data_IF_212099882094
#
_entry.id   IF_212099882094
#
_cell.length_a   1.000
_cell.length_b   1.000
_cell.length_c   1.000
_cell.angle_alpha   90.00
_cell.angle_beta   90.00
_cell.angle_gamma   90.00
#
_symmetry.space_group_name_H-M   'P 1'
#
loop_
_entity.id
_entity.type
_entity.pdbx_description
1 polymer ?
#
# COMPACT_ATOMS: atom_id res chain seq x y z
N UNK A 1 -18.85 -9.00 -10.88
CA UNK A 1 -18.66 -9.05 -9.46
C UNK A 1 -17.44 -7.68 -9.24
N UNK A 2 -17.99 -6.97 -8.15
CA UNK A 2 -17.13 -6.01 -7.91
C UNK A 2 -16.43 -7.18 -6.53
N UNK A 3 -15.07 -6.55 -6.68
CA UNK A 3 -14.13 -7.48 -5.52
C UNK A 3 -14.47 -6.42 -4.16
N UNK A 4 -14.95 -6.56 -3.21
CA UNK A 4 -14.90 -5.65 -2.19
C UNK A 4 -13.65 -5.98 -0.82
N UNK A 5 -12.55 -5.02 -1.10
CA UNK A 5 -11.55 -5.18 -0.40
C UNK A 5 -11.99 -4.70 1.14
N UNK A 6 -13.01 -3.97 1.68
CA UNK A 6 -13.02 -3.90 2.74
C UNK A 6 -13.64 -5.55 3.58
N UNK A 7 -14.66 -5.96 3.20
CA UNK A 7 -14.62 -7.30 3.77
C UNK A 7 -13.47 -8.39 3.31
N UNK A 8 -12.64 -7.94 2.64
CA UNK A 8 -11.97 -9.20 2.68
C UNK A 8 -10.66 -8.72 3.06
N UNK A 9 -10.43 -7.47 3.72
CA UNK A 9 -9.32 -7.02 4.96
C UNK A 9 -9.72 -7.26 6.07
N UNK A 10 -11.27 -6.93 6.42
CA UNK A 10 -11.92 -7.53 7.68
C UNK A 10 -11.82 -9.16 8.16
N UNK A 11 -11.65 -9.57 6.78
CA UNK A 11 -11.11 -11.49 7.39
C UNK A 11 -9.83 -11.88 7.14
N UNK A 12 -9.24 -10.82 6.94
CA UNK A 12 -7.46 -10.90 7.22
C UNK A 12 -6.79 -10.66 8.67
N UNK A 13 -7.49 -9.50 9.04
CA UNK A 13 -6.99 -8.78 10.18
C UNK A 13 -7.93 -7.89 10.78
N UNK A 14 -9.08 -8.48 10.80
CA UNK A 14 -10.09 -7.73 11.58
C UNK A 14 -11.12 -6.87 11.24
N UNK A 15 -11.72 -5.71 12.15
CA UNK A 15 -12.40 -4.35 12.00
C UNK A 15 -11.31 -3.47 11.74
N UNK A 16 -11.24 -2.46 11.48
CA UNK A 16 -10.89 -1.13 11.53
C UNK A 16 -10.46 -0.82 12.81
N UNK A 17 -9.12 -0.41 13.23
CA UNK A 17 -9.70 0.87 14.69
C UNK A 17 -10.70 1.63 14.62
N UNK A 18 -11.27 1.84 15.89
CA UNK A 18 -12.33 2.59 16.55
C UNK A 18 -12.64 4.04 16.42
N UNK A 19 -10.84 4.01 16.23
CA UNK A 19 -10.58 6.44 16.27
C UNK A 19 -10.61 6.39 15.05
N UNK A 20 -10.25 5.59 13.72
CA UNK A 20 -9.90 5.87 12.30
C UNK A 20 -11.39 6.03 11.45
N UNK A 21 -11.53 7.55 11.61
CA UNK A 21 -12.31 8.06 11.09
C UNK A 21 -12.96 7.98 9.21
N UNK A 22 -14.23 7.32 9.48
CA UNK A 22 -14.34 6.86 7.79
C UNK A 22 -13.04 5.82 7.23
N UNK A 23 -12.83 4.53 7.85
CA UNK A 23 -11.92 3.77 7.27
C UNK A 23 -12.19 3.19 6.28
N UNK A 24 -11.02 2.57 5.13
CA UNK A 24 -11.20 2.04 4.49
C UNK A 24 -9.90 1.08 3.94
N UNK A 25 -10.08 -0.26 3.28
CA UNK A 25 -9.06 -1.02 2.89
C UNK A 25 -8.30 -0.17 2.12
N UNK A 26 -6.88 0.42 2.39
CA UNK A 26 -6.14 1.21 1.24
C UNK A 26 -4.89 -0.04 0.97
N UNK A 27 -4.90 0.38 -0.42
CA UNK A 27 -3.41 -0.31 -1.01
C UNK A 27 -2.18 0.49 -0.42
N UNK A 28 -1.28 0.08 0.16
CA UNK A 28 -0.49 0.84 0.38
C UNK A 28 0.89 1.66 -0.31
N UNK A 29 1.18 0.48 -1.77
CA UNK A 29 1.55 0.69 -2.98
C UNK A 29 0.23 0.11 -3.48
N UNK A 30 -0.26 1.24 -4.36
CA UNK A 30 -1.25 1.58 -4.73
C UNK A 30 -2.02 0.49 -6.17
N UNK A 31 -3.05 0.09 -5.73
CA UNK A 31 -3.91 -0.75 -7.23
C UNK A 31 -3.63 -0.44 -8.75
N UNK A 32 -3.89 0.84 -8.96
CA UNK A 32 -4.11 1.80 -10.24
C UNK A 32 -3.57 2.96 -10.03
N UNK A 33 -2.73 3.61 -10.91
CA UNK A 33 -2.66 5.09 -10.90
C UNK A 33 -3.43 5.73 -11.72
N UNK A 34 -3.71 6.99 -11.48
CA UNK A 34 -4.63 7.81 -12.56
C UNK A 34 -3.66 8.71 -12.80
N UNK A 35 -3.90 8.88 -14.28
CA UNK A 35 -2.72 9.71 -15.28
C UNK A 35 -1.13 8.79 -15.78
N UNK A 36 -0.61 9.75 -16.60
CA UNK A 36 0.36 8.71 -17.48
C UNK A 36 1.91 8.31 -15.61
N UNK A 37 2.27 9.34 -15.12
CA UNK A 37 3.04 9.22 -14.03
C UNK A 37 2.92 8.47 -12.67
N UNK A 38 1.62 8.00 -12.34
CA UNK A 38 1.11 7.16 -11.33
C UNK A 38 0.83 5.67 -11.42
N UNK A 39 0.54 5.61 -13.03
CA UNK A 39 0.30 4.42 -13.45
C UNK A 39 2.14 3.93 -13.87
N UNK A 40 3.33 4.07 -14.24
CA UNK A 40 4.30 4.13 -14.28
C UNK A 40 4.66 3.88 -13.34
N UNK A 41 4.98 4.69 -11.64
CA UNK A 41 5.03 3.87 -10.61
C UNK A 41 4.32 3.16 -10.02
N UNK A 42 3.27 3.10 -9.69
CA UNK A 42 2.44 1.89 -10.00
C UNK A 42 2.71 0.67 -10.22
N UNK A 43 3.28 0.70 -11.56
CA UNK A 43 3.87 -0.40 -12.62
C UNK A 43 5.33 -1.05 -11.95
N UNK A 44 5.93 -0.05 -11.76
CA UNK A 44 7.39 -0.27 -11.13
C UNK A 44 7.57 -0.58 -9.65
N UNK A 45 6.79 -0.14 -8.74
CA UNK A 45 6.88 -0.72 -7.54
C UNK A 45 5.65 -2.46 -7.19
N UNK A 46 5.23 -2.50 -8.42
CA UNK A 46 4.44 -3.96 -8.21
C UNK A 46 5.44 -4.93 -9.22
N UNK A 47 5.96 -4.51 -9.89
CA UNK A 47 6.90 -5.72 -10.35
C UNK A 47 8.59 -5.32 -9.20
N UNK A 48 8.64 -4.81 -8.23
CA UNK A 48 9.46 -4.31 -7.22
C UNK A 48 8.76 -5.77 -6.07
N UNK A 49 7.27 -5.43 -5.81
CA UNK A 49 6.58 -6.39 -4.60
C UNK A 49 6.63 -7.83 -5.37
N UNK A 50 6.73 -7.91 -6.53
CA UNK A 50 6.61 -9.56 -7.30
C UNK A 50 7.73 -10.22 -7.20
N UNK A 51 9.45 -9.12 -7.12
CA UNK A 51 10.52 -10.03 -6.54
C UNK A 51 10.54 -10.59 -5.25
N UNK A 52 9.66 -10.01 -4.50
CA UNK A 52 9.81 -10.46 -3.25
C UNK A 52 8.56 -11.38 -3.07
N UNK A 53 7.99 -12.13 -4.10
CA UNK A 53 6.85 -13.00 -3.67
C UNK A 53 5.17 -12.72 -2.93
N UNK A 54 5.52 -10.80 -3.26
CA UNK A 54 4.44 -10.08 -2.85
C UNK A 54 3.26 -9.78 -3.69
N UNK A 55 2.08 -10.26 -3.61
CA UNK A 55 0.83 -9.91 -4.43
C UNK A 55 0.33 -8.25 -3.94
N UNK A 56 0.63 -7.87 -5.08
CA UNK A 56 0.36 -6.16 -4.59
C UNK A 56 -0.76 -5.80 -4.61
N UNK A 57 -2.20 -6.85 -5.14
CA UNK A 57 -3.38 -6.18 -5.26
C UNK A 57 -4.22 -6.73 -3.92
N UNK A 58 -3.73 -8.50 -3.56
CA UNK A 58 -4.31 -9.29 -2.85
C UNK A 58 -3.71 -9.45 -1.56
N UNK A 59 -2.41 -9.35 -1.29
CA UNK A 59 -1.10 -9.60 -0.10
C UNK A 59 -1.75 -9.07 0.63
N UNK A 60 -2.15 -9.44 1.97
CA UNK A 60 -1.95 -8.91 3.10
C UNK A 60 -0.76 -7.25 3.72
N UNK A 61 0.10 -8.16 3.21
CA UNK A 61 1.15 -7.08 3.74
C UNK A 61 1.11 -5.94 2.89
N UNK A 62 0.30 -5.42 1.61
CA UNK A 62 0.19 -4.30 0.96
C UNK A 62 -1.09 -3.66 1.05
N UNK A 63 -2.22 -4.20 2.41
CA UNK A 63 -3.03 -3.81 3.00
C UNK A 63 -3.48 -3.16 4.31
N UNK A 64 -3.81 -2.11 4.60
CA UNK A 64 -4.06 -1.92 5.81
C UNK A 64 -5.40 -1.39 6.31
N UNK A 65 -5.83 -0.88 7.31
CA UNK A 65 -6.69 0.05 7.58
C UNK A 65 -6.60 1.68 7.56
N UNK A 66 -7.00 2.45 6.85
CA UNK A 66 -6.24 3.93 6.64
C UNK A 66 -7.52 4.68 6.51
N UNK A 67 -7.58 6.01 7.05
CA UNK A 67 -8.94 7.44 6.93
C UNK A 67 -8.84 7.19 5.16
N UNK A 68 -10.00 7.33 4.98
CA UNK A 68 -10.46 7.52 3.22
C UNK A 68 -10.49 9.33 3.59
N UNK A 69 -10.41 9.30 1.76
CA UNK A 69 -11.22 11.02 1.27
C UNK A 69 -9.63 12.07 1.95
N UNK A 70 -8.61 11.52 2.57
CA UNK A 70 -7.54 12.04 2.92
C UNK A 70 -6.67 12.92 1.77
N UNK A 71 -6.53 14.24 1.39
CA UNK A 71 -6.07 14.82 0.46
C UNK A 71 -4.42 14.61 0.34
N UNK A 72 -3.71 13.90 -0.80
CA UNK A 72 -2.91 13.58 -0.48
C UNK A 72 -1.71 12.23 -0.64
N UNK A 73 -2.88 11.80 0.11
CA UNK A 73 -2.79 9.84 0.43
C UNK A 73 -2.72 9.10 -1.13
N UNK A 74 -3.49 9.66 -2.09
CA UNK A 74 -3.67 9.11 -3.13
C UNK A 74 -3.26 9.65 -4.06
N UNK A 75 -2.15 10.53 -3.87
CA UNK A 75 -1.05 11.52 -4.39
C UNK A 75 0.16 10.90 -4.83
N UNK A 76 0.75 12.05 -6.81
CA UNK A 76 2.00 11.44 -7.35
C UNK A 76 2.58 11.69 -6.12
N UNK A 77 3.17 12.24 -5.29
CA UNK A 77 4.22 12.67 -3.78
C UNK A 77 4.29 11.78 -3.20
N UNK A 78 2.94 10.88 -2.78
CA UNK A 78 3.12 9.86 -2.02
C UNK A 78 3.50 8.44 -2.75
N UNK A 79 3.08 8.36 -3.69
CA UNK A 79 3.16 6.98 -4.73
C UNK A 79 4.72 6.99 -5.16
N UNK A 80 5.45 8.62 -5.41
CA UNK A 80 6.78 7.99 -5.74
C UNK A 80 7.59 7.87 -4.03
N UNK A 81 7.19 8.71 -3.04
CA UNK A 81 7.66 8.15 -1.70
C UNK A 81 7.61 6.72 -1.70
N UNK A 82 6.33 5.98 -1.77
CA UNK A 82 6.41 4.57 -1.19
C UNK A 82 7.34 3.69 -2.50
N UNK A 83 7.41 4.23 -3.83
CA UNK A 83 8.47 3.36 -5.06
C UNK A 83 9.45 3.39 -3.87
N UNK A 84 10.11 5.22 -3.83
CA UNK A 84 11.45 5.19 -3.73
C UNK A 84 12.18 4.36 -2.27
N UNK A 85 11.23 4.24 -1.56
CA UNK A 85 11.42 3.39 -0.17
C UNK A 85 11.48 1.51 -0.59
N UNK A 86 10.40 1.14 -0.94
CA UNK A 86 10.93 -0.36 -2.03
C UNK A 86 11.71 -0.49 -2.62
N UNK A 87 12.09 0.73 -3.82
CA UNK A 87 13.79 0.76 -4.16
C UNK A 87 14.80 0.60 -3.16
N UNK A 88 14.92 1.32 -2.20
CA UNK A 88 16.00 1.77 -1.20
C UNK A 88 16.01 0.01 -0.87
N UNK A 89 15.22 -0.44 -0.17
CA UNK A 89 15.12 -1.98 0.11
C UNK A 89 15.83 -2.64 -1.21
N UNK A 90 15.12 -3.14 -2.23
CA UNK A 90 15.73 -3.72 -3.41
C UNK A 90 16.87 -3.43 -3.85
N UNK A 91 17.78 -2.37 -3.76
CA UNK A 91 18.78 -1.81 -4.19
C UNK A 91 19.85 -2.38 -3.12
N UNK A 92 19.11 -2.71 -1.78
CA UNK A 92 20.81 -3.38 -0.79
C UNK A 92 20.52 -4.41 -0.67
N UNK A 93 19.87 -5.19 -1.69
CA UNK A 93 20.01 -6.47 -1.73
C UNK A 93 18.82 -6.80 -0.62
N UNK A 94 17.92 -6.30 -0.29
CA UNK A 94 16.78 -6.39 0.80
C UNK A 94 15.98 -8.30 0.78
N UNK A 95 15.52 -8.59 1.53
CA UNK A 95 14.70 -9.63 1.91
C UNK A 95 13.80 -9.53 1.87
N UNK A 96 12.52 -10.63 1.73
CA UNK A 96 11.00 -10.60 1.63
C UNK A 96 10.22 -9.80 3.16
N UNK A 97 11.46 -10.09 4.25
CA UNK A 97 11.06 -9.64 5.63
C UNK A 97 11.18 -8.68 5.16
N UNK A 98 12.25 -8.05 4.64
CA UNK A 98 12.55 -6.49 4.89
C UNK A 98 11.15 -5.44 3.92
N UNK A 99 11.06 -6.50 3.10
CA UNK A 99 10.34 -5.76 2.26
C UNK A 99 8.87 -5.49 3.13
N UNK A 100 8.55 -6.23 3.16
CA UNK A 100 6.83 -6.49 4.35
C UNK A 100 7.42 -5.81 5.45
N UNK A 101 8.42 -5.52 6.12
CA UNK A 101 8.70 -3.90 7.29
C UNK A 101 8.61 -2.99 7.04
N UNK A 102 8.96 -2.57 5.58
CA UNK A 102 9.14 -1.52 4.91
C UNK A 102 7.16 -0.83 4.60
N UNK A 103 7.28 -2.22 3.84
CA UNK A 103 5.32 -1.90 3.50
C UNK A 103 4.30 -1.62 4.73
N UNK A 104 5.32 -2.48 6.09
CA UNK A 104 4.01 -2.00 7.47
C UNK A 104 4.58 -0.66 7.90
N UNK A 105 5.89 -0.06 7.75
CA UNK A 105 5.78 1.13 8.13
C UNK A 105 5.46 2.68 7.25
N UNK A 106 5.31 2.24 5.70
CA UNK A 106 4.55 2.96 4.67
C UNK A 106 2.74 3.05 5.27
N UNK A 107 2.51 1.78 5.70
CA UNK A 107 0.97 1.55 6.13
C UNK A 107 0.62 2.40 7.49
N UNK A 108 1.71 1.90 8.26
CA UNK A 108 1.58 3.16 9.69
C UNK A 108 1.32 4.81 9.18
N UNK A 109 2.36 5.27 8.16
CA UNK A 109 1.83 6.46 7.40
C UNK A 109 0.59 6.69 7.09
N UNK A 110 0.16 5.87 6.28
CA UNK A 110 -0.51 6.03 5.03
C UNK A 110 -2.33 6.02 6.42
N UNK A 111 -2.16 5.39 7.84
CA UNK A 111 -3.17 4.91 8.46
C UNK A 111 -3.37 6.24 9.37
N UNK A 112 -2.05 6.96 9.51
CA UNK A 112 -1.69 7.92 10.61
C UNK A 112 -1.96 9.39 10.25
N UNK A 113 -2.18 9.21 8.50
CA UNK A 113 -2.24 10.62 7.66
C UNK A 113 -4.15 11.37 8.45
N UNK A 114 -3.88 12.69 8.10
CA UNK A 114 -5.00 13.54 9.00
C UNK A 114 -5.58 14.77 8.20
#
# INVERSE_FOLDING_TARGET
MSFYFGKYLRGLIGAPPTATIDPHAHHILFKKGLGQKQKELVAEGQEILKKYGIKSIIGEENLVWAPNRIAGQHGVERLQHIVDKLKEVDSFGGTREKMVDMLKLLGEEAASMK
#
